data_IF_810817562901
#
_entry.id   IF_810817562901
#
_cell.length_a   1.000
_cell.length_b   1.000
_cell.length_c   1.000
_cell.angle_alpha   90.00
_cell.angle_beta   90.00
_cell.angle_gamma   90.00
#
_symmetry.space_group_name_H-M   'P 1'
#
loop_
_entity.id
_entity.type
_entity.pdbx_description
1 polymer ?
#
# COMPACT_ATOMS: atom_id res chain seq x y z
N UNK A 1 2.16 22.48 -113.66
CA UNK A 1 3.81 21.83 -113.03
C UNK A 1 3.71 21.82 -111.44
N UNK A 2 2.98 21.30 -110.71
CA UNK A 2 2.72 21.41 -109.35
C UNK A 2 3.72 21.70 -108.48
N UNK A 3 3.34 22.26 -107.53
CA UNK A 3 4.63 22.82 -106.41
C UNK A 3 3.87 21.56 -104.72
N UNK A 4 4.79 21.06 -104.90
CA UNK A 4 5.01 20.01 -103.99
C UNK A 4 4.92 20.73 -102.57
N UNK A 5 3.81 20.57 -101.67
CA UNK A 5 3.92 20.82 -100.13
C UNK A 5 3.75 19.59 -99.11
N UNK A 6 5.12 19.37 -98.22
CA UNK A 6 4.70 17.84 -97.81
C UNK A 6 4.24 18.09 -96.59
N UNK A 7 3.81 16.99 -96.36
CA UNK A 7 2.59 16.26 -95.17
C UNK A 7 2.83 16.63 -94.21
N UNK A 8 1.73 17.38 -92.92
CA UNK A 8 1.80 17.02 -91.73
C UNK A 8 1.02 15.87 -91.64
N UNK A 9 2.24 15.13 -90.94
CA UNK A 9 1.30 13.54 -89.91
C UNK A 9 0.61 13.98 -88.51
N UNK A 10 -0.63 13.78 -88.68
CA UNK A 10 -1.62 13.94 -87.57
C UNK A 10 -2.78 13.75 -87.67
N UNK A 11 -2.89 12.27 -88.28
CA UNK A 11 -4.20 11.50 -88.21
C UNK A 11 -4.32 10.58 -87.00
N UNK A 12 -5.27 10.44 -86.32
CA UNK A 12 -6.09 9.54 -85.57
C UNK A 12 -5.20 8.79 -84.71
N UNK A 13 -5.13 9.32 -83.12
CA UNK A 13 -5.61 8.29 -82.24
C UNK A 13 -6.66 8.35 -81.27
N UNK A 14 -7.60 7.05 -81.19
CA UNK A 14 -8.73 7.08 -81.13
C UNK A 14 -8.13 6.31 -79.09
N UNK A 15 -8.46 7.14 -78.13
CA UNK A 15 -8.10 6.75 -77.05
C UNK A 15 -9.36 5.91 -76.47
N UNK A 16 -8.92 4.27 -76.58
CA UNK A 16 -10.16 3.66 -75.55
C UNK A 16 -10.22 3.70 -74.04
N UNK A 17 -11.20 3.62 -73.60
CA UNK A 17 -11.04 3.75 -72.18
C UNK A 17 -10.53 2.63 -71.67
N UNK A 18 -8.87 2.74 -71.05
CA UNK A 18 -8.59 1.59 -70.02
C UNK A 18 -9.14 1.53 -68.85
N UNK A 19 -10.17 0.47 -68.65
CA UNK A 19 -11.31 0.02 -67.77
C UNK A 19 -9.70 -0.55 -66.78
N UNK A 20 -9.38 0.37 -65.70
CA UNK A 20 -9.10 -0.56 -64.52
C UNK A 20 -10.11 -1.41 -63.67
N UNK A 21 -9.84 -2.18 -64.11
CA UNK A 21 -10.49 -3.62 -63.13
C UNK A 21 -9.92 -3.23 -61.93
N UNK A 22 -10.86 -2.49 -60.91
CA UNK A 22 -10.25 -2.65 -59.12
C UNK A 22 -11.08 -3.98 -58.98
N UNK A 23 -10.14 -4.79 -58.61
CA UNK A 23 -10.23 -5.96 -57.40
C UNK A 23 -11.09 -5.10 -56.38
N UNK A 24 -12.56 -6.21 -56.14
CA UNK A 24 -12.96 -5.53 -54.55
C UNK A 24 -12.26 -5.88 -53.62
N UNK A 25 -11.99 -4.70 -52.66
CA UNK A 25 -11.10 -4.54 -51.42
C UNK A 25 -11.23 -6.29 -50.66
N UNK A 26 -10.19 -6.62 -50.63
CA UNK A 26 -9.88 -8.22 -49.89
C UNK A 26 -9.94 -7.82 -48.02
N UNK A 27 -10.88 -8.83 -47.71
CA UNK A 27 -11.86 -8.81 -46.94
C UNK A 27 -10.72 -9.04 -45.43
N UNK A 28 -10.06 -7.98 -44.83
CA UNK A 28 -9.19 -8.84 -43.85
C UNK A 28 -10.39 -9.22 -42.60
N UNK A 29 -9.55 -10.19 -42.12
CA UNK A 29 -9.82 -10.34 -40.94
C UNK A 29 -9.19 -10.11 -39.51
N UNK A 30 -10.08 -9.52 -38.94
CA UNK A 30 -9.43 -9.16 -37.48
C UNK A 30 -9.14 -10.33 -36.19
N UNK A 31 -7.79 -10.17 -35.83
CA UNK A 31 -7.21 -11.15 -35.14
C UNK A 31 -7.93 -11.17 -33.83
N UNK A 32 -8.51 -12.47 -33.42
CA UNK A 32 -9.49 -12.13 -31.94
C UNK A 32 -8.89 -12.04 -31.36
N UNK A 33 -7.55 -11.37 -30.17
CA UNK A 33 -6.89 -11.57 -29.67
C UNK A 33 -6.15 -9.92 -29.45
N UNK A 34 -6.17 -9.94 -31.02
CA UNK A 34 -4.70 -8.44 -30.84
C UNK A 34 -5.42 -7.54 -32.03
N UNK A 35 -6.34 -7.62 -32.04
CA UNK A 35 -7.53 -6.20 -32.43
C UNK A 35 -8.16 -5.53 -31.72
N UNK A 36 -7.26 -4.46 -30.86
CA UNK A 36 -7.29 -3.89 -30.61
C UNK A 36 -8.45 -2.80 -30.59
N UNK A 37 -9.38 -1.62 -30.18
CA UNK A 37 -10.42 -0.49 -30.04
C UNK A 37 -9.14 0.07 -29.98
N UNK A 38 -9.15 0.88 -30.85
CA UNK A 38 -8.28 2.65 -30.34
C UNK A 38 -9.23 3.26 -29.42
N UNK A 39 -10.58 2.81 -28.91
CA UNK A 39 -11.53 3.98 -28.49
C UNK A 39 -10.93 4.49 -26.98
N UNK A 40 -10.60 6.28 -27.33
CA UNK A 40 -10.37 6.44 -26.06
C UNK A 40 -11.96 7.11 -25.79
N UNK A 41 -11.81 7.27 -23.97
CA UNK A 41 -12.31 8.13 -23.29
C UNK A 41 -12.27 8.99 -22.58
N UNK A 42 -12.98 10.06 -22.51
CA UNK A 42 -13.03 11.68 -22.68
C UNK A 42 -13.78 10.85 -20.87
N UNK A 43 -12.39 11.35 -19.64
CA UNK A 43 -13.13 10.94 -18.23
C UNK A 43 -12.72 12.54 -17.27
N UNK A 44 -13.82 13.02 -17.00
CA UNK A 44 -13.51 13.91 -15.81
C UNK A 44 -13.60 13.91 -14.48
N UNK A 45 -12.64 14.24 -13.62
CA UNK A 45 -12.43 13.95 -12.17
C UNK A 45 -12.16 15.55 -11.62
N UNK A 46 -13.15 16.31 -11.17
CA UNK A 46 -12.94 17.54 -10.07
C UNK A 46 -13.13 18.14 -11.58
N UNK A 47 -12.27 19.01 -11.26
CA UNK A 47 -11.76 19.94 -12.67
C UNK A 47 -10.82 19.55 -13.57
N UNK A 48 -9.97 18.12 -13.65
CA UNK A 48 -9.10 17.66 -14.51
C UNK A 48 -9.47 16.39 -15.60
N UNK A 49 -9.40 17.02 -17.04
CA UNK A 49 -9.62 15.92 -17.51
C UNK A 49 -8.60 14.93 -18.11
N UNK A 50 -8.93 13.66 -18.28
CA UNK A 50 -8.18 12.59 -18.72
C UNK A 50 -8.85 11.86 -19.91
N UNK A 51 -7.91 11.49 -20.43
CA UNK A 51 -8.39 10.66 -22.12
C UNK A 51 -7.58 9.12 -21.72
N UNK A 52 -8.52 8.18 -21.50
CA UNK A 52 -7.77 6.63 -21.17
C UNK A 52 -8.24 5.82 -22.47
N UNK A 53 -7.68 4.81 -22.66
CA UNK A 53 -8.06 3.73 -23.15
C UNK A 53 -9.13 2.91 -22.93
N UNK A 54 -10.48 2.76 -23.93
CA UNK A 54 -11.44 1.42 -23.37
C UNK A 54 -10.75 0.28 -23.08
N UNK A 55 -10.22 -0.18 -23.66
CA UNK A 55 -9.24 -1.51 -23.29
C UNK A 55 -8.62 -1.56 -22.05
N UNK A 56 -8.39 -0.60 -21.46
CA UNK A 56 -7.84 -0.52 -19.84
C UNK A 56 -8.62 -0.53 -18.97
N UNK A 57 -10.01 0.25 -19.27
CA UNK A 57 -11.11 0.22 -18.49
C UNK A 57 -11.56 -0.69 -18.66
N UNK A 58 -12.25 -1.51 -19.43
CA UNK A 58 -12.53 -2.52 -19.73
C UNK A 58 -12.35 -4.15 -19.17
N UNK A 59 -11.13 -3.98 -18.74
CA UNK A 59 -10.39 -4.85 -17.31
C UNK A 59 -11.41 -4.58 -15.92
N UNK A 60 -12.12 -4.39 -15.77
CA UNK A 60 -13.02 -3.66 -14.41
C UNK A 60 -14.38 -4.47 -14.76
N UNK A 61 -14.77 -5.23 -13.84
CA UNK A 61 -16.33 -6.34 -14.03
C UNK A 61 -17.37 -5.39 -14.10
N UNK A 62 -17.73 -4.57 -13.36
CA UNK A 62 -19.20 -3.66 -13.17
C UNK A 62 -19.21 -2.40 -12.88
N UNK A 63 -18.25 -1.61 -13.13
CA UNK A 63 -18.07 -0.45 -12.98
C UNK A 63 -18.60 0.32 -14.21
N UNK A 64 -17.91 -0.08 -15.46
CA UNK A 64 -18.05 0.45 -17.02
C UNK A 64 -18.95 -0.57 -17.47
N UNK A 65 -19.63 -1.41 -16.88
CA UNK A 65 -20.83 -2.05 -17.47
C UNK A 65 -22.28 -0.81 -17.88
N UNK A 66 -22.54 -0.14 -16.35
CA UNK A 66 -23.74 1.10 -16.13
C UNK A 66 -23.12 2.47 -17.27
N UNK A 67 -21.93 2.33 -17.62
CA UNK A 67 -20.86 3.28 -17.99
C UNK A 67 -20.87 2.84 -19.82
N UNK A 68 -21.04 1.56 -19.76
CA UNK A 68 -20.36 1.13 -21.55
C UNK A 68 -22.18 1.88 -21.95
N UNK A 69 -22.83 1.88 -21.64
CA UNK A 69 -24.38 2.61 -22.31
C UNK A 69 -23.61 4.37 -22.57
N UNK A 70 -23.59 4.73 -21.11
CA UNK A 70 -22.88 5.80 -20.97
C UNK A 70 -21.73 6.28 -22.02
N UNK A 71 -20.99 5.56 -22.31
CA UNK A 71 -19.67 6.12 -23.20
C UNK A 71 -20.02 6.01 -24.64
N UNK A 72 -21.70 5.67 -25.10
CA UNK A 72 -21.80 5.77 -26.26
C UNK A 72 -22.46 7.61 -26.49
N UNK A 73 -22.61 8.47 -25.07
CA UNK A 73 -23.53 9.19 -25.24
C UNK A 73 -22.29 9.97 -24.41
N UNK A 74 -21.61 10.02 -23.24
CA UNK A 74 -20.67 10.84 -22.26
C UNK A 74 -19.62 10.26 -22.39
N UNK A 75 -18.53 10.65 -23.10
CA UNK A 75 -17.05 9.83 -22.81
C UNK A 75 -16.72 10.28 -24.32
N UNK A 76 -17.37 10.26 -25.46
CA UNK A 76 -17.08 10.26 -26.40
C UNK A 76 -16.48 11.21 -27.20
N UNK A 77 -16.70 12.75 -26.22
CA UNK A 77 -15.46 13.79 -26.70
C UNK A 77 -14.95 14.58 -25.45
N UNK A 78 -14.28 15.24 -25.00
CA UNK A 78 -13.87 16.06 -23.85
C UNK A 78 -15.27 16.68 -23.81
N UNK A 79 -15.92 17.21 -24.57
CA UNK A 79 -17.19 18.73 -24.60
C UNK A 79 -18.33 17.64 -23.41
N UNK A 80 -18.03 16.43 -24.14
CA UNK A 80 -19.02 15.25 -23.22
C UNK A 80 -18.45 14.08 -22.21
N UNK A 81 -17.68 14.62 -21.30
CA UNK A 81 -16.79 13.43 -20.34
C UNK A 81 -17.70 13.04 -19.47
N UNK A 82 -17.07 11.49 -19.43
CA UNK A 82 -17.87 10.64 -18.35
C UNK A 82 -17.63 11.55 -16.46
N UNK A 83 -18.23 11.94 -15.82
CA UNK A 83 -18.13 12.29 -14.40
C UNK A 83 -17.62 11.54 -13.66
N UNK A 84 -16.86 11.21 -13.29
CA UNK A 84 -16.36 10.72 -11.77
C UNK A 84 -16.39 12.13 -10.46
N UNK A 85 -17.34 11.36 -9.53
CA UNK A 85 -17.74 11.80 -8.29
C UNK A 85 -17.35 11.35 -7.44
N UNK A 86 -16.33 12.03 -6.19
CA UNK A 86 -15.96 11.61 -4.81
C UNK A 86 -14.90 10.76 -5.13
N UNK A 87 -14.14 11.48 -6.35
CA UNK A 87 -12.30 10.78 -6.75
C UNK A 87 -12.00 11.61 -6.83
N UNK A 88 -10.64 12.22 -6.14
CA UNK A 88 -9.39 12.63 -6.42
C UNK A 88 -8.74 12.50 -7.79
N UNK A 89 -8.23 13.68 -8.23
CA UNK A 89 -7.23 13.67 -9.54
C UNK A 89 -6.13 12.79 -9.38
N UNK A 90 -5.55 13.21 -7.84
CA UNK A 90 -4.06 11.81 -7.50
C UNK A 90 -4.99 10.66 -7.27
N UNK A 91 -5.68 9.88 -7.27
CA UNK A 91 -6.53 8.78 -7.05
C UNK A 91 -6.50 7.94 -8.05
N UNK A 92 -7.04 9.11 -9.59
CA UNK A 92 -7.73 8.10 -10.29
C UNK A 92 -5.90 8.44 -11.11
N UNK A 93 -5.17 9.30 -10.94
CA UNK A 93 -3.72 9.71 -11.95
C UNK A 93 -3.30 8.34 -11.36
N UNK A 94 -3.30 7.67 -9.99
CA UNK A 94 -2.55 6.30 -9.38
C UNK A 94 -2.93 5.22 -10.24
N UNK A 95 -4.54 4.93 -10.45
CA UNK A 95 -5.02 3.75 -10.49
C UNK A 95 -4.37 3.85 -12.47
N UNK A 96 -4.35 4.84 -13.19
CA UNK A 96 -4.11 5.17 -14.08
C UNK A 96 -2.53 4.59 -14.72
N UNK A 97 -1.70 4.70 -13.70
CA UNK A 97 -0.42 4.60 -13.51
C UNK A 97 0.02 3.33 -13.24
N UNK A 98 -0.63 2.66 -12.36
CA UNK A 98 -0.07 1.27 -12.60
C UNK A 98 -1.08 0.36 -14.09
N UNK A 99 -2.37 0.94 -14.27
CA UNK A 99 -3.10 0.15 -15.51
C UNK A 99 -1.87 0.78 -16.80
N UNK A 100 -1.29 1.64 -16.92
CA UNK A 100 -0.78 1.54 -18.13
C UNK A 100 0.84 0.91 -17.70
N UNK A 101 1.59 0.70 -16.43
CA UNK A 101 2.80 0.50 -16.49
C UNK A 101 2.93 -1.09 -15.50
N UNK A 102 1.44 -2.10 -15.86
CA UNK A 102 1.64 -2.95 -15.21
C UNK A 102 2.16 -4.28 -16.77
N UNK A 103 2.88 -4.92 -16.30
CA UNK A 103 4.14 -5.91 -14.96
C UNK A 103 5.04 -5.13 -14.62
N UNK A 104 5.59 -4.64 -13.77
CA UNK A 104 6.46 -3.23 -13.60
C UNK A 104 7.62 -4.50 -14.09
N UNK A 105 8.49 -4.22 -15.14
CA UNK A 105 10.07 -4.79 -14.86
C UNK A 105 11.04 -5.11 -14.08
N UNK A 106 11.17 -6.34 -13.44
CA UNK A 106 12.17 -6.41 -12.15
C UNK A 106 13.26 -5.51 -11.69
N UNK A 107 13.12 -4.36 -12.66
CA UNK A 107 14.07 -3.15 -12.31
C UNK A 107 13.78 -2.15 -11.84
N UNK A 108 12.55 -2.11 -12.07
CA UNK A 108 11.62 -0.59 -11.28
C UNK A 108 11.88 0.08 -9.86
N UNK A 109 12.35 0.68 -9.43
CA UNK A 109 11.97 1.20 -7.34
C UNK A 109 10.91 0.75 -7.19
N UNK A 110 10.99 -0.02 -6.11
CA UNK A 110 9.90 0.29 -5.49
C UNK A 110 8.67 0.96 -5.98
N UNK A 111 7.21 0.63 -5.75
CA UNK A 111 6.55 1.88 -6.13
C UNK A 111 6.42 2.42 -4.44
N UNK A 112 5.84 3.65 -5.13
CA UNK A 112 5.91 4.49 -3.37
C UNK A 112 4.47 4.09 -2.65
N UNK A 113 4.72 4.10 -1.54
CA UNK A 113 3.52 4.08 -0.93
C UNK A 113 2.17 4.43 -0.60
N UNK A 114 2.18 5.47 -1.38
CA UNK A 114 0.74 6.18 -1.54
C UNK A 114 0.36 6.09 -2.89
N UNK A 115 0.88 5.95 -4.12
CA UNK A 115 0.43 4.85 -5.26
C UNK A 115 -0.11 3.72 -5.42
N UNK A 116 0.86 2.62 -4.23
CA UNK A 116 0.05 1.82 -4.06
C UNK A 116 -1.19 2.04 -3.62
N UNK A 117 -1.61 2.72 -2.47
CA UNK A 117 -2.95 2.61 -1.70
C UNK A 117 -3.91 3.05 -2.07
N UNK A 118 -3.68 4.35 -2.86
CA UNK A 118 -4.33 5.44 -3.80
C UNK A 118 -5.04 4.39 -4.92
N UNK A 119 -4.28 3.61 -5.74
CA UNK A 119 -4.17 2.70 -7.08
C UNK A 119 -5.82 1.89 -6.11
N UNK A 120 -5.25 1.04 -4.69
CA UNK A 120 -5.84 -0.17 -4.39
C UNK A 120 -7.67 0.47 -4.55
N UNK A 121 -7.32 1.60 -3.76
CA UNK A 121 -9.22 2.34 -3.21
C UNK A 121 -9.11 2.41 -4.61
N UNK A 122 -8.86 2.61 -5.94
CA UNK A 122 -9.24 3.05 -7.18
C UNK A 122 -10.14 1.74 -7.76
N UNK A 123 -8.92 0.54 -7.39
CA UNK A 123 -9.14 -0.85 -7.90
C UNK A 123 -10.60 -1.49 -7.56
N UNK A 124 -10.40 -1.20 -5.89
CA UNK A 124 -12.01 -1.85 -4.72
C UNK A 124 -13.21 -0.90 -5.55
N UNK A 125 -12.84 0.70 -5.58
CA UNK A 125 -14.31 1.02 -6.06
C UNK A 125 -14.36 0.96 -7.17
N UNK A 126 -13.70 0.70 -8.17
CA UNK A 126 -14.03 0.30 -9.57
C UNK A 126 -14.02 -1.13 -9.83
N UNK A 127 -14.12 -2.15 -8.82
CA UNK A 127 -14.45 -3.34 -8.72
C UNK A 127 -12.99 -4.07 -10.31
N UNK A 128 -11.93 -3.64 -10.03
CA UNK A 128 -10.68 -4.17 -10.88
C UNK A 128 -9.91 -5.58 -10.18
N UNK A 129 -11.04 -6.90 -10.13
CA UNK A 129 -10.06 -7.83 -9.42
C UNK A 129 -8.94 -8.34 -9.58
N UNK A 130 -8.63 -8.34 -10.54
CA UNK A 130 -7.36 -8.53 -10.96
C UNK A 130 -6.47 -7.81 -10.69
N UNK A 131 -6.38 -6.44 -10.47
CA UNK A 131 -5.36 -5.47 -10.28
C UNK A 131 -5.60 -5.13 -8.58
N UNK A 132 -6.83 -5.28 -7.92
CA UNK A 132 -7.04 -5.31 -6.64
C UNK A 132 -6.16 -6.83 -6.19
N UNK A 133 -6.17 -7.74 -6.57
CA UNK A 133 -5.43 -8.87 -6.14
C UNK A 133 -3.79 -8.81 -6.37
N UNK A 134 -3.32 -8.39 -7.55
CA UNK A 134 -1.98 -7.81 -7.57
C UNK A 134 -1.42 -6.21 -6.61
N UNK A 135 -2.36 -5.72 -6.42
CA UNK A 135 -2.09 -4.42 -5.23
C UNK A 135 -2.32 -4.76 -4.23
N UNK A 136 -2.76 -5.93 -3.81
CA UNK A 136 -2.75 -6.69 -2.22
C UNK A 136 -1.43 -7.38 -2.01
N UNK A 137 -1.01 -8.26 -3.05
CA UNK A 137 0.84 -9.04 -3.19
C UNK A 137 1.44 -7.98 -2.98
N UNK A 138 1.50 -6.79 -3.98
CA UNK A 138 2.38 -5.51 -3.60
C UNK A 138 2.46 -4.82 -2.51
N UNK A 139 1.01 -4.80 -1.74
CA UNK A 139 0.71 -4.32 -0.20
C UNK A 139 1.64 -4.62 0.88
N UNK A 140 1.52 -6.25 0.47
CA UNK A 140 1.67 -6.91 1.76
C UNK A 140 3.58 -7.42 1.62
N UNK A 141 4.15 -7.03 0.58
CA UNK A 141 5.42 -6.89 -0.23
C UNK A 141 5.99 -5.45 0.80
N UNK A 142 5.58 -4.72 -0.25
CA UNK A 142 6.13 -3.25 -0.20
C UNK A 142 5.94 -2.04 0.92
N UNK A 143 4.73 -2.73 1.58
CA UNK A 143 4.17 -1.83 2.90
C UNK A 143 5.10 -1.92 3.97
N UNK A 144 5.41 -1.08 5.16
CA UNK A 144 5.84 -1.54 6.16
C UNK A 144 5.07 -1.43 6.92
N UNK A 145 5.05 -2.02 8.48
CA UNK A 145 4.44 -2.41 9.56
C UNK A 145 2.95 -1.39 9.51
N UNK A 146 3.32 -0.12 9.74
CA UNK A 146 2.45 0.64 10.31
C UNK A 146 1.49 1.21 9.03
N UNK A 147 2.01 0.95 7.57
CA UNK A 147 1.11 1.53 6.90
C UNK A 147 0.31 0.18 5.95
N UNK A 148 1.25 -0.92 6.50
CA UNK A 148 -0.03 -2.25 6.55
C UNK A 148 -1.32 -1.95 7.18
N UNK A 149 -1.09 -1.63 8.27
CA UNK A 149 -2.31 -1.30 9.51
C UNK A 149 -3.27 -0.79 8.89
N UNK A 150 -2.68 0.48 8.59
CA UNK A 150 -3.77 1.52 7.48
C UNK A 150 -4.26 1.21 6.57
N UNK A 151 -3.62 0.71 5.91
CA UNK A 151 -4.36 -0.19 4.63
C UNK A 151 -5.16 -1.28 5.02
N UNK A 152 -4.97 -2.30 6.12
CA UNK A 152 -5.90 -3.09 6.39
C UNK A 152 -7.26 -2.63 6.97
N UNK A 153 -6.93 -2.25 7.51
CA UNK A 153 -7.84 -1.47 8.32
C UNK A 153 -8.93 -0.36 7.56
N UNK A 154 -8.56 0.25 6.31
CA UNK A 154 -9.05 1.41 5.42
C UNK A 154 -10.59 0.17 4.62
N UNK A 155 -9.13 -0.76 4.23
CA UNK A 155 -10.06 -1.63 3.25
C UNK A 155 -10.96 -3.10 3.47
N UNK A 156 -10.80 -3.50 5.01
CA UNK A 156 -11.46 -4.22 6.16
C UNK A 156 -10.88 -5.48 5.81
N UNK A 157 -9.46 -5.62 5.65
CA UNK A 157 -8.63 -6.69 5.22
C UNK A 157 -7.58 -7.32 6.41
N UNK A 158 -9.02 -7.99 6.96
CA UNK A 158 -8.33 -8.85 8.46
C UNK A 158 -6.88 -9.57 8.53
N UNK A 159 -6.90 -10.01 7.17
CA UNK A 159 -5.53 -11.70 7.08
C UNK A 159 -4.57 -10.59 7.20
N UNK A 160 -4.69 -9.09 7.00
CA UNK A 160 -2.99 -8.64 6.78
C UNK A 160 -2.78 -7.51 8.23
N UNK A 161 -3.94 -7.45 9.44
CA UNK A 161 -4.10 -7.26 10.35
C UNK A 161 -2.99 -7.76 11.60
N UNK A 162 -3.01 -9.01 11.98
CA UNK A 162 -2.56 -10.13 12.85
C UNK A 162 -0.68 -9.75 12.93
N UNK A 163 -0.12 -9.98 11.93
CA UNK A 163 1.11 -9.87 11.78
C UNK A 163 2.08 -8.67 11.67
N UNK A 164 1.27 -8.01 11.47
CA UNK A 164 2.16 -6.23 11.92
C UNK A 164 1.72 -5.90 13.36
N UNK A 165 0.73 -6.34 13.75
CA UNK A 165 0.81 -5.82 15.05
C UNK A 165 1.21 -6.96 16.20
N UNK A 166 1.71 -8.08 16.04
CA UNK A 166 2.79 -8.53 16.39
C UNK A 166 4.11 -8.04 17.05
N UNK A 167 4.46 -7.68 15.25
CA UNK A 167 6.05 -7.22 15.21
C UNK A 167 6.16 -5.78 15.87
N UNK A 168 4.96 -4.69 15.91
CA UNK A 168 4.83 -3.74 16.38
C UNK A 168 4.90 -3.72 18.00
N UNK A 169 4.28 -4.64 18.26
CA UNK A 169 4.37 -5.26 19.73
C UNK A 169 5.36 -5.92 20.34
N UNK A 170 6.52 -6.31 19.28
CA UNK A 170 7.65 -7.11 19.62
C UNK A 170 8.84 -6.19 19.88
N UNK A 171 8.86 -5.34 18.83
CA UNK A 171 10.32 -4.28 18.29
C UNK A 171 10.48 -3.67 19.55
N UNK A 172 12.02 -3.46 19.53
CA UNK A 172 12.49 -2.88 20.82
C UNK A 172 12.19 -1.53 20.95
N UNK A 173 12.16 -0.81 19.74
CA UNK A 173 11.96 0.74 19.82
C UNK A 173 10.53 0.89 19.86
N UNK A 174 9.85 1.81 20.43
CA UNK A 174 8.74 2.35 20.88
C UNK A 174 7.95 2.93 19.60
N UNK A 175 6.46 3.14 19.42
CA UNK A 175 5.95 3.73 18.58
C UNK A 175 6.37 5.72 18.89
N UNK A 176 6.86 5.95 17.37
CA UNK A 176 7.45 7.72 17.29
C UNK A 176 5.90 8.29 17.60
N UNK A 177 5.82 9.63 16.79
CA UNK A 177 5.02 11.00 16.89
C UNK A 177 4.85 10.38 15.76
N UNK A 178 5.31 10.28 14.50
CA UNK A 178 4.76 9.87 13.23
C UNK A 178 3.97 8.62 13.11
N UNK A 179 4.24 7.87 13.46
CA UNK A 179 3.68 6.16 13.67
C UNK A 179 2.45 6.29 14.67
N UNK A 180 2.25 6.78 15.75
CA UNK A 180 1.11 7.02 16.75
C UNK A 180 0.05 8.13 15.65
N UNK A 181 0.35 9.29 15.14
CA UNK A 181 -0.22 9.96 13.92
C UNK A 181 -1.24 9.38 12.70
N UNK A 182 -0.74 8.32 12.69
CA UNK A 182 -0.52 7.42 11.31
C UNK A 182 -1.92 6.03 11.83
N UNK A 183 -1.36 5.02 12.69
CA UNK A 183 -1.99 4.43 13.28
C UNK A 183 -3.85 4.33 14.05
N UNK A 184 -3.73 5.72 14.23
CA UNK A 184 -5.02 6.39 15.34
C UNK A 184 -5.37 5.54 16.61
N UNK A 185 -6.16 6.07 17.84
CA UNK A 185 -6.10 6.25 19.05
C UNK A 185 -6.56 4.65 19.53
N UNK A 186 -6.72 3.26 18.70
CA UNK A 186 -7.08 2.58 19.26
C UNK A 186 -5.94 1.53 19.03
N UNK A 187 -5.13 1.51 17.56
CA UNK A 187 -4.31 0.63 17.71
C UNK A 187 -3.34 0.64 18.21
N UNK A 188 -3.00 2.47 18.65
CA UNK A 188 -1.96 2.62 19.79
C UNK A 188 -2.13 2.17 21.29
N UNK A 189 -3.42 1.81 21.48
CA UNK A 189 -4.11 1.48 22.67
C UNK A 189 -3.47 0.23 22.96
N UNK A 190 -4.09 -0.89 21.64
CA UNK A 190 -3.53 -2.09 22.27
C UNK A 190 -2.31 -2.26 22.21
N UNK A 191 -1.36 -1.56 21.08
CA UNK A 191 -0.14 -1.96 20.80
C UNK A 191 0.75 -1.47 21.96
N UNK A 192 0.45 -0.28 23.03
CA UNK A 192 1.42 -0.07 24.17
C UNK A 192 0.94 -0.90 25.25
N UNK A 193 -0.62 -1.13 25.15
CA UNK A 193 -1.09 -2.04 26.22
C UNK A 193 -0.29 -3.24 26.33
N UNK A 194 -0.38 -3.91 25.50
CA UNK A 194 0.97 -5.45 24.89
C UNK A 194 2.01 -5.44 25.20
N UNK A 195 2.35 -4.11 24.64
CA UNK A 195 3.98 -3.56 25.29
C UNK A 195 4.59 -3.63 26.51
N UNK A 196 3.73 -3.34 27.10
CA UNK A 196 3.63 -2.85 28.49
C UNK A 196 3.23 -4.47 29.69
N UNK A 197 2.18 -4.94 28.79
CA UNK A 197 2.12 -6.79 29.99
C UNK A 197 2.83 -7.41 29.90
N UNK A 198 3.70 -7.49 28.49
CA UNK A 198 4.06 -8.85 27.86
C UNK A 198 6.06 -8.73 27.38
N UNK A 199 6.32 -6.98 27.43
CA UNK A 199 7.61 -6.73 27.33
C UNK A 199 8.69 -6.23 28.31
N UNK A 200 7.69 -7.25 29.50
CA UNK A 200 8.20 -6.86 31.54
C UNK A 200 10.01 -7.04 31.09
N UNK A 201 10.40 -5.72 31.57
CA UNK A 201 11.46 -5.41 31.93
C UNK A 201 11.48 -5.78 33.41
N UNK A 202 12.55 -6.96 33.63
CA UNK A 202 13.00 -7.46 35.11
C UNK A 202 11.98 -8.76 35.63
N UNK A 203 13.30 -9.15 36.33
CA UNK A 203 12.62 -10.55 37.41
C UNK A 203 11.94 -10.03 38.39
N UNK A 204 11.08 -10.53 38.47
CA UNK A 204 9.06 -10.39 39.37
C UNK A 204 10.04 -10.90 41.14
N UNK A 205 9.68 -10.70 42.25
CA UNK A 205 9.89 -10.49 43.45
C UNK A 205 8.97 -10.81 44.19
N UNK A 206 8.72 -11.84 44.88
CA UNK A 206 7.10 -12.03 45.73
C UNK A 206 7.06 -11.86 47.04
N UNK A 207 6.64 -11.15 47.70
CA UNK A 207 6.76 -10.97 49.12
C UNK A 207 6.86 -12.18 50.11
N UNK A 208 7.54 -11.67 51.68
CA UNK A 208 8.18 -12.98 51.96
C UNK A 208 8.69 -13.93 51.54
N UNK A 209 9.51 -13.84 50.25
CA UNK A 209 10.70 -14.71 50.02
C UNK A 209 11.80 -14.32 49.60
N UNK A 210 12.71 -15.07 50.13
CA UNK A 210 13.79 -14.52 50.41
C UNK A 210 14.67 -14.97 48.67
N UNK A 211 15.72 -13.78 48.28
CA UNK A 211 16.50 -14.20 46.77
C UNK A 211 17.60 -13.30 47.50
N UNK A 212 19.09 -14.30 46.76
CA UNK A 212 20.23 -14.08 46.87
C UNK A 212 20.53 -12.95 45.91
N UNK A 213 21.77 -12.42 46.54
CA UNK A 213 22.75 -11.36 45.81
C UNK A 213 22.60 -11.50 44.57
N UNK A 214 23.42 -12.86 43.64
CA UNK A 214 23.31 -12.60 42.32
C UNK A 214 21.74 -12.93 41.74
N UNK A 215 20.89 -13.64 42.68
CA UNK A 215 19.93 -13.60 41.80
C UNK A 215 19.22 -12.22 41.66
N UNK A 216 19.45 -11.04 42.65
CA UNK A 216 18.38 -9.62 42.78
C UNK A 216 19.71 -8.68 42.19
N UNK A 217 20.61 -8.98 41.64
CA UNK A 217 22.14 -8.21 41.68
C UNK A 217 22.50 -7.06 42.40
N UNK A 218 21.91 -7.42 43.66
CA UNK A 218 21.85 -6.09 44.69
C UNK A 218 23.28 -6.80 45.54
N UNK A 219 23.66 -6.27 46.55
CA UNK A 219 24.33 -6.18 47.32
C UNK A 219 24.12 -5.59 48.93
N UNK A 220 23.69 -6.20 49.72
CA UNK A 220 24.00 -5.39 51.59
C UNK A 220 25.71 -4.65 51.60
N UNK A 221 25.44 -3.20 51.85
CA UNK A 221 26.66 -2.37 51.99
C UNK A 221 26.63 -1.90 53.47
N UNK A 222 27.68 -2.18 54.48
CA UNK A 222 27.26 -1.65 56.04
C UNK A 222 27.68 -0.18 55.76
N UNK A 223 26.85 0.32 57.10
CA UNK A 223 27.68 2.11 57.04
C UNK A 223 29.02 2.26 57.46
N UNK A 224 29.42 0.95 58.17
CA UNK A 224 30.97 1.00 58.55
C UNK A 224 31.93 0.84 57.38
N UNK A 225 31.76 0.03 56.37
CA UNK A 225 32.36 0.14 55.11
C UNK A 225 33.07 1.04 54.39
N UNK A 226 32.29 2.27 54.84
CA UNK A 226 32.90 3.78 53.92
C UNK A 226 32.90 4.79 54.76
N UNK A 227 33.74 5.78 54.89
CA UNK A 227 33.28 7.29 54.93
C UNK A 227 32.87 7.75 54.30
N UNK A 228 31.95 8.33 54.10
CA UNK A 228 31.16 9.09 53.46
C UNK A 228 29.40 9.24 52.78
N UNK A 229 29.00 10.52 52.65
CA UNK A 229 27.56 10.41 52.60
C UNK A 229 27.07 9.78 51.48
N UNK A 230 26.62 8.91 51.55
CA UNK A 230 25.61 8.11 50.36
C UNK A 230 24.42 8.50 50.09
N UNK A 231 24.18 9.20 48.46
CA UNK A 231 22.67 9.52 48.30
C UNK A 231 22.38 8.56 47.27
N UNK A 232 21.12 7.84 47.53
CA UNK A 232 19.91 7.52 46.92
C UNK A 232 20.35 7.70 45.53
N UNK A 233 20.76 7.30 44.37
CA UNK A 233 20.89 7.42 42.82
C UNK A 233 19.39 7.43 42.47
N UNK A 234 18.14 6.91 43.09
CA UNK A 234 16.60 6.88 42.77
C UNK A 234 16.05 8.07 42.82
N UNK A 235 16.40 8.42 44.44
CA UNK A 235 15.53 9.50 45.18
C UNK A 235 16.52 10.71 45.62
N UNK A 236 18.24 11.29 45.30
CA UNK A 236 18.65 11.90 46.28
C UNK A 236 18.64 11.78 47.59
N UNK A 237 18.13 10.81 48.62
CA UNK A 237 18.16 10.70 49.64
C UNK A 237 19.40 10.61 50.57
N UNK A 238 20.04 11.38 51.29
CA UNK A 238 21.08 11.06 52.09
C UNK A 238 20.82 9.72 53.11
N UNK A 239 21.98 8.81 52.44
CA UNK A 239 21.65 7.37 53.58
C UNK A 239 22.58 7.30 54.19
N UNK A 240 22.34 7.51 55.38
CA UNK A 240 22.94 7.65 56.48
C UNK A 240 23.27 6.26 57.34
N UNK A 241 23.10 5.21 56.67
CA UNK A 241 22.73 3.85 57.32
C UNK A 241 23.35 2.93 56.39
N UNK A 242 23.39 1.69 56.40
CA UNK A 242 23.55 0.35 55.38
C UNK A 242 22.63 0.76 54.41
N UNK A 243 23.18 0.27 52.99
CA UNK A 243 22.27 0.35 52.03
C UNK A 243 22.42 -0.61 50.81
N UNK A 244 21.63 -0.65 49.89
CA UNK A 244 22.24 -1.74 48.71
C UNK A 244 22.60 -1.24 47.60
N UNK A 245 24.10 -1.98 47.37
CA UNK A 245 24.70 -1.25 46.32
C UNK A 245 24.34 -2.45 44.67
N UNK A 246 24.32 -2.25 43.75
CA UNK A 246 24.16 -2.87 42.53
C UNK A 246 25.59 -3.51 42.07
N UNK A 247 25.49 -5.10 42.16
CA UNK A 247 26.80 -5.50 41.83
C UNK A 247 27.25 -5.72 40.82
N UNK A 248 26.76 -5.31 38.93
CA UNK A 248 26.51 -5.52 37.67
C UNK A 248 27.84 -4.76 37.88
N UNK A 249 28.33 -5.29 36.06
CA UNK A 249 29.61 -4.41 35.80
C UNK A 249 29.52 -3.44 34.92
N UNK A 250 27.99 -2.70 34.91
CA UNK A 250 27.99 -1.44 34.21
C UNK A 250 26.56 -0.97 34.42
N UNK A 251 25.55 0.16 34.13
CA UNK A 251 24.04 0.40 34.53
C UNK A 251 23.51 -0.81 34.09
N UNK A 252 22.64 -0.99 34.55
CA UNK A 252 21.80 -2.17 34.46
C UNK A 252 20.77 -2.71 32.94
N UNK A 253 21.66 -2.62 32.05
CA UNK A 253 20.96 -3.26 30.63
C UNK A 253 20.14 -4.02 30.88
N UNK A 254 18.56 -4.09 30.85
CA UNK A 254 17.91 -4.89 31.23
C UNK A 254 17.36 -5.81 30.07
N UNK A 255 17.98 -7.12 30.14
CA UNK A 255 17.27 -8.12 28.86
C UNK A 255 15.76 -7.86 29.08
N UNK A 256 14.84 -7.53 28.27
CA UNK A 256 13.88 -7.39 28.09
C UNK A 256 13.62 -8.74 27.14
N UNK A 257 12.57 -9.64 28.40
CA UNK A 257 12.03 -10.82 28.27
C UNK A 257 10.63 -10.50 27.41
N UNK A 258 10.14 -10.83 25.55
CA UNK A 258 9.27 -10.60 25.27
C UNK A 258 8.67 -11.76 25.04
N UNK A 259 7.25 -11.79 25.50
CA UNK A 259 6.26 -12.95 25.86
C UNK A 259 5.05 -12.87 24.67
N UNK A 260 6.55 -13.47 23.40
CA UNK A 260 5.80 -13.68 22.26
C UNK A 260 4.51 -14.14 21.87
N UNK A 261 4.33 -15.88 22.65
CA UNK A 261 2.78 -16.02 22.28
C UNK A 261 1.58 -15.35 23.09
N UNK A 262 1.80 -14.63 24.27
CA UNK A 262 0.64 -14.17 24.70
C UNK A 262 0.77 -12.56 23.85
N UNK A 263 1.42 -12.34 23.20
CA UNK A 263 1.32 -10.91 22.71
C UNK A 263 0.39 -11.68 21.31
N UNK A 264 0.93 -12.74 20.70
CA UNK A 264 0.25 -13.07 19.83
C UNK A 264 -1.34 -13.51 19.95
N UNK A 265 -1.50 -13.74 20.98
CA UNK A 265 -2.98 -14.76 21.52
C UNK A 265 -3.48 -13.28 21.62
N UNK A 266 -3.01 -12.07 22.05
CA UNK A 266 -3.43 -10.71 22.97
C UNK A 266 -4.13 -9.84 21.57
N UNK A 267 -3.27 -10.23 20.06
CA UNK A 267 -3.29 -9.59 18.88
C UNK A 267 -4.67 -10.13 18.24
N UNK A 268 -4.31 -11.67 18.44
CA UNK A 268 -5.56 -12.60 18.03
C UNK A 268 -6.74 -12.18 18.16
N UNK A 269 -6.87 -12.24 19.50
CA UNK A 269 -8.13 -11.45 19.64
C UNK A 269 -9.00 -10.72 19.49
N UNK A 270 -7.88 -9.46 19.67
CA UNK A 270 -8.39 -8.07 19.89
C UNK A 270 -8.71 -7.51 17.90
N UNK A 271 -8.34 -8.35 16.95
CA UNK A 271 -8.37 -8.23 15.36
C UNK A 271 -9.59 -8.88 15.09
N UNK A 272 -10.38 -10.42 16.06
CA UNK A 272 -11.04 -10.84 15.93
C UNK A 272 -12.63 -10.07 16.78
N UNK A 273 -12.56 -9.72 17.92
CA UNK A 273 -13.45 -8.81 18.26
C UNK A 273 -13.88 -7.53 17.49
N UNK A 274 -12.63 -6.63 17.14
CA UNK A 274 -12.44 -5.88 16.05
C UNK A 274 -13.38 -5.93 15.00
N UNK A 275 -12.75 -7.07 14.02
CA UNK A 275 -13.32 -6.84 12.64
C UNK A 275 -13.85 -8.38 12.67
N UNK A 276 -15.26 -8.78 13.42
CA UNK A 276 -16.26 -10.27 12.91
C UNK A 276 -16.07 -10.21 11.56
N UNK A 277 -16.08 -11.56 11.08
CA UNK A 277 -16.16 -11.85 9.92
C UNK A 277 -17.53 -11.40 9.78
N UNK A 278 -17.70 -11.31 8.29
CA UNK A 278 -19.47 -10.79 7.81
C UNK A 278 -19.95 -12.42 8.34
N UNK A 279 -20.98 -12.26 8.99
CA UNK A 279 -22.03 -13.60 8.54
C UNK A 279 -23.05 -13.58 7.34
N UNK A 280 -22.49 -14.31 6.75
CA UNK A 280 -23.36 -13.78 5.00
C UNK A 280 -24.27 -15.27 5.47
#
# INVERSE_FOLDING_TARGET
MPRYKPRNIFDDYEEEPETTGANPPEQLNRHPNFFFSNDLVAIQVENTLFNVHRFQLAKSENTWGKLRQAIEEEGSSPEQPIKLEGVSVSDFAALLKVLYNSPFPSNQPSPETSLIIAAFRMADKFRFSGLRAYLLTLAEKELNDIDKIVFATEFYIKELLTPPYIRLCERAEPLNSEEIRKLGAESVSIISRLREQHRNRTVSFTVGYYYCYSCTGMKFENANDRNGDRECDGCGTEIYSSGLSYTGSEKRTQTVIVDSSAIEMGVKKWVEDRFPEEEY
#
